data_IF_831099834409
#
_entry.id   IF_831099834409
#
_cell.length_a   1.000
_cell.length_b   1.000
_cell.length_c   1.000
_cell.angle_alpha   90.00
_cell.angle_beta   90.00
_cell.angle_gamma   90.00
#
_symmetry.space_group_name_H-M   'P 1'
#
loop_
_entity.id
_entity.type
_entity.pdbx_description
1 polymer ?
#
# COMPACT_ATOMS: atom_id res chain seq x y z
N UNK A 1 12.98 -3.33 -12.80
CA UNK A 1 12.63 -2.62 -11.89
C UNK A 1 12.44 -3.13 -10.48
N UNK A 2 13.33 -2.80 -9.73
CA UNK A 2 12.95 -4.35 -8.04
C UNK A 2 11.77 -2.99 -7.37
N UNK A 3 10.46 -3.46 -7.17
CA UNK A 3 9.59 -4.59 -6.28
C UNK A 3 8.96 -3.23 -5.54
N UNK A 4 7.48 -3.07 -6.39
CA UNK A 4 6.42 -2.27 -5.37
C UNK A 4 5.70 -3.30 -4.65
N UNK A 5 6.52 -4.26 -4.24
CA UNK A 5 5.69 -5.68 -3.33
C UNK A 5 5.58 -4.74 -1.87
N UNK A 6 7.02 -4.43 -1.49
CA UNK A 6 7.51 -3.76 -0.04
C UNK A 6 6.57 -2.57 0.19
N UNK A 7 6.42 -1.67 -1.25
CA UNK A 7 5.55 -0.67 -0.83
C UNK A 7 3.80 -0.89 -0.39
N UNK A 8 3.49 -2.30 -0.81
CA UNK A 8 2.21 -2.60 -0.73
C UNK A 8 2.28 -3.32 1.15
N UNK A 9 3.27 -3.99 0.85
CA UNK A 9 3.25 -4.24 2.29
C UNK A 9 3.37 -3.39 3.58
N UNK A 10 4.37 -2.79 2.92
CA UNK A 10 4.27 -1.65 4.12
C UNK A 10 2.49 -0.45 4.43
N UNK A 11 1.88 -0.36 3.01
CA UNK A 11 0.72 0.34 3.59
C UNK A 11 -0.49 -0.41 3.71
N UNK A 12 -0.08 -2.43 4.03
CA UNK A 12 -0.89 -3.24 4.76
C UNK A 12 -1.07 -3.28 6.20
N UNK A 13 0.65 -3.59 5.97
CA UNK A 13 1.10 -3.47 7.43
C UNK A 13 1.09 -1.59 8.13
N UNK A 14 0.57 -0.75 8.00
CA UNK A 14 0.37 0.05 8.48
C UNK A 14 -1.19 0.35 8.52
N UNK A 15 -2.39 -0.10 8.01
CA UNK A 15 -3.57 -0.91 8.00
C UNK A 15 -3.38 -1.03 9.72
N UNK A 16 -2.53 -2.46 9.33
CA UNK A 16 -2.89 -3.49 10.43
C UNK A 16 -2.18 -2.81 11.49
N UNK A 17 -1.62 -2.37 11.93
CA UNK A 17 -0.86 -1.35 13.05
C UNK A 17 -1.67 -0.07 13.92
N UNK A 18 -2.04 0.90 12.51
CA UNK A 18 -3.00 1.79 12.76
C UNK A 18 -4.25 1.51 13.27
N UNK A 19 -4.88 1.88 14.12
CA UNK A 19 -6.40 1.85 14.34
C UNK A 19 -6.60 2.88 13.49
N UNK A 20 -6.56 3.02 12.24
CA UNK A 20 -7.36 4.04 11.65
C UNK A 20 -7.68 3.29 10.04
N UNK A 21 -8.57 4.23 10.24
CA UNK A 21 -9.54 3.64 8.83
C UNK A 21 -8.89 3.33 7.33
N UNK A 22 -9.41 2.60 6.57
CA UNK A 22 -9.34 2.56 5.64
C UNK A 22 -8.76 4.21 4.14
N UNK A 23 -9.53 5.23 4.77
CA UNK A 23 -9.07 6.61 3.82
C UNK A 23 -7.81 7.36 4.97
N UNK A 24 -8.06 6.82 5.63
CA UNK A 24 -6.27 7.40 6.61
C UNK A 24 -5.56 7.29 6.20
N UNK A 25 -5.38 6.34 6.18
CA UNK A 25 -4.29 5.19 5.51
C UNK A 25 -4.15 5.59 3.90
N UNK A 26 -5.11 5.57 3.53
CA UNK A 26 -4.85 5.69 1.60
C UNK A 26 -4.72 6.90 1.36
N UNK A 27 -4.77 8.31 2.47
CA UNK A 27 -4.33 9.81 2.17
C UNK A 27 -2.79 9.96 3.10
N UNK A 28 -2.81 8.91 3.76
CA UNK A 28 -1.19 9.01 4.27
C UNK A 28 -0.35 8.52 2.96
N UNK A 29 -0.96 7.52 2.39
CA UNK A 29 0.43 7.19 1.28
C UNK A 29 -0.41 7.54 0.11
N UNK A 30 -1.12 8.34 0.07
CA UNK A 30 -1.87 9.47 -1.54
C UNK A 30 -2.11 8.49 -2.72
N UNK A 31 -3.05 7.16 -2.00
CA UNK A 31 -3.71 6.23 -2.69
C UNK A 31 -5.28 6.10 -2.67
N UNK A 32 -5.80 5.64 -3.50
CA UNK A 32 -7.47 5.68 -3.34
C UNK A 32 -7.46 4.11 -2.08
N UNK A 33 -8.47 4.35 -1.34
CA UNK A 33 -9.13 3.84 0.19
C UNK A 33 -9.56 2.57 -0.67
N UNK A 34 -9.81 2.16 -2.20
CA UNK A 34 -10.29 1.00 -2.53
C UNK A 34 -9.17 0.19 -2.96
N UNK A 35 -8.25 0.97 -3.50
CA UNK A 35 -6.72 0.44 -3.50
C UNK A 35 -6.41 -0.37 -2.22
N UNK A 36 -6.74 0.23 -0.87
CA UNK A 36 -6.03 -0.39 0.27
C UNK A 36 -6.70 -1.67 1.09
N UNK A 37 -7.99 -1.28 0.19
CA UNK A 37 -9.10 -2.38 0.85
C UNK A 37 -8.83 -3.96 -0.09
N UNK A 38 -8.90 -3.89 -1.29
CA UNK A 38 -8.14 -4.88 -2.07
C UNK A 38 -7.48 -5.10 -1.51
N UNK A 39 -5.78 -4.55 -1.64
CA UNK A 39 -4.77 -5.11 -0.56
C UNK A 39 -5.26 -5.71 0.32
N UNK A 40 -5.87 -5.35 1.58
CA UNK A 40 -5.60 -6.09 2.90
C UNK A 40 -6.57 -6.89 2.54
N UNK A 41 -7.76 -6.92 1.70
CA UNK A 41 -8.99 -8.16 1.04
C UNK A 41 -7.51 -9.41 0.83
N UNK A 42 -6.73 -9.27 -0.22
CA UNK A 42 -5.68 -9.86 -0.41
C UNK A 42 -4.78 -10.65 0.35
N UNK A 43 -4.41 -10.05 1.05
CA UNK A 43 -3.45 -10.40 2.51
C UNK A 43 -4.27 -11.15 3.30
N UNK A 44 -5.76 -10.72 3.85
CA UNK A 44 -6.52 -11.64 4.58
C UNK A 44 -6.04 -13.31 3.83
N UNK A 45 -7.10 -12.75 2.65
CA UNK A 45 -6.98 -14.45 1.96
C UNK A 45 -5.91 -15.55 1.89
N UNK A 46 -4.71 -14.59 1.45
CA UNK A 46 -3.44 -15.49 1.10
C UNK A 46 -2.27 -14.94 2.08
N UNK A 47 -2.60 -14.26 2.55
CA UNK A 47 -0.88 -13.30 3.02
C UNK A 47 -0.13 -12.47 1.85
N UNK A 48 1.22 -12.68 2.24
CA UNK A 48 1.91 -11.70 1.05
C UNK A 48 1.72 -11.91 -0.38
N UNK A 49 1.15 -13.67 -0.53
CA UNK A 49 1.64 -13.89 -1.84
C UNK A 49 -0.10 -13.64 -2.53
N UNK A 50 -0.86 -12.86 -1.72
CA UNK A 50 -2.30 -12.24 -1.97
C UNK A 50 -1.51 -10.47 -2.63
N UNK A 51 -0.96 -10.04 -2.32
CA UNK A 51 0.10 -9.42 -2.64
C UNK A 51 0.82 -8.96 -3.92
N UNK A 52 1.24 -10.08 -4.60
CA UNK A 52 2.26 -10.56 -5.78
C UNK A 52 2.09 -10.67 -7.13
N UNK A 53 0.40 -10.79 -6.78
CA UNK A 53 -0.47 -11.56 -8.55
C UNK A 53 -0.83 -10.77 -9.32
N UNK A 54 -1.01 -9.70 -9.33
CA UNK A 54 -2.29 -8.96 -10.01
C UNK A 54 -1.91 -7.38 -10.48
N UNK A 55 -1.09 -6.20 -9.98
CA UNK A 55 -1.08 -4.97 -10.24
C UNK A 55 -0.44 -4.49 -10.39
N UNK A 56 0.40 -4.67 -11.63
CA UNK A 56 1.14 -4.42 -13.27
C UNK A 56 0.59 -2.89 -13.28
N UNK A 57 -0.98 -2.67 -13.28
CA UNK A 57 -1.54 -1.04 -13.70
C UNK A 57 -1.37 -0.34 -12.87
N UNK A 58 -0.73 -0.55 -11.57
CA UNK A 58 -1.18 1.11 -11.06
C UNK A 58 0.27 1.78 -10.66
N UNK A 59 1.58 1.49 -11.54
CA UNK A 59 2.94 2.05 -11.29
C UNK A 59 3.36 2.04 -12.34
N UNK A 60 2.59 3.17 -13.29
CA UNK A 60 3.13 4.36 -13.99
C UNK A 60 2.82 5.72 -14.32
N UNK A 61 2.14 6.13 -12.76
CA UNK A 61 2.34 7.51 -12.69
C UNK A 61 1.72 8.11 -10.73
N UNK A 62 3.00 7.27 -10.64
CA UNK A 62 3.23 8.22 -9.19
C UNK A 62 4.81 8.41 -8.52
N UNK A 63 5.62 9.10 -9.42
CA UNK A 63 6.89 9.36 -8.59
C UNK A 63 6.51 10.83 -8.53
N UNK A 64 7.22 11.14 -6.91
CA UNK A 64 7.74 12.02 -5.95
C UNK A 64 6.47 11.93 -5.04
N UNK A 65 7.37 12.18 -3.84
CA UNK A 65 8.81 12.68 -3.09
C UNK A 65 8.98 11.85 -1.99
N UNK A 66 10.14 10.97 -1.77
CA UNK A 66 10.55 10.45 -0.75
C UNK A 66 11.33 11.52 -0.12
N UNK A 67 11.02 11.34 1.28
CA UNK A 67 11.34 11.59 2.92
C UNK A 67 12.11 12.90 2.69
N UNK A 68 11.64 13.82 3.34
CA UNK A 68 12.76 14.70 4.65
C UNK A 68 12.27 14.54 6.11
N UNK A 69 12.96 13.36 7.06
CA UNK A 69 13.22 13.44 7.90
C UNK A 69 14.23 15.02 8.82
N UNK A 70 13.96 15.56 9.86
CA UNK A 70 14.58 16.09 10.68
C UNK A 70 14.59 17.43 10.41
N UNK A 71 14.35 18.59 11.22
CA UNK A 71 14.25 18.29 12.64
C UNK A 71 13.38 19.46 13.36
#
# INVERSE_FOLDING_TARGET
MRSDIQFKLLVVEDYLTGQQGYKIVASRHDIRWETVRKWVRAYHARGKAGLQRKYERYSAAFRQSVVQRMC
#
